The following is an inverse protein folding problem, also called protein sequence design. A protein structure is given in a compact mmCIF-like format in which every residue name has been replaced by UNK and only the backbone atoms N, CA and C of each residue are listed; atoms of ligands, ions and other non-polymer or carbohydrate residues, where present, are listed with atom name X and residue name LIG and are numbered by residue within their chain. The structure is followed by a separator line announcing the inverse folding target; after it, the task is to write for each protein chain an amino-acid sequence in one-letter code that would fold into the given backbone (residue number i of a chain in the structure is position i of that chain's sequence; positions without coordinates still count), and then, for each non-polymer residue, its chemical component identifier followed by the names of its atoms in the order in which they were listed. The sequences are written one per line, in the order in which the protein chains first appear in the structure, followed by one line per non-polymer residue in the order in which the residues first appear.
data_IF_777503130039
#
_entry.id   IF_777503130039
#
_cell.length_a   1.000
_cell.length_b   1.000
_cell.length_c   1.000
_cell.angle_alpha   90.00
_cell.angle_beta   90.00
_cell.angle_gamma   90.00
#
_symmetry.space_group_name_H-M   'P 1'
#
loop_
_entity.id
_entity.type
_entity.pdbx_description
1 polymer ?
#
# COMPACT_ATOMS: atom_id res chain seq x y z
N UNK A 1 -12.14 -22.00 -24.52
CA UNK A 1 -11.11 -21.09 -24.84
C UNK A 1 -11.13 -20.36 -23.53
N UNK A 2 -9.92 -20.55 -22.49
CA UNK A 2 -9.71 -19.99 -21.70
C UNK A 2 -9.69 -18.40 -22.00
N UNK A 3 -9.94 -17.29 -21.03
CA UNK A 3 -9.79 -16.24 -21.10
C UNK A 3 -9.11 -15.58 -21.15
N UNK A 4 -8.23 -14.90 -22.01
CA UNK A 4 -7.02 -13.91 -21.32
C UNK A 4 -6.83 -13.55 -20.42
N UNK A 5 -6.48 -13.54 -19.51
CA UNK A 5 -6.40 -13.04 -18.18
C UNK A 5 -4.58 -11.50 -18.41
N UNK A 6 -5.50 -10.61 -18.83
CA UNK A 6 -4.62 -9.77 -18.90
C UNK A 6 -3.77 -9.34 -17.93
N UNK A 7 -2.85 -8.76 -17.85
CA UNK A 7 -1.95 -8.54 -16.47
C UNK A 7 -2.91 -7.22 -15.77
N UNK A 8 -3.36 -7.76 -14.71
CA UNK A 8 -4.35 -6.60 -13.92
C UNK A 8 -3.10 -5.35 -13.13
N UNK A 9 -2.67 -4.43 -13.52
CA UNK A 9 -2.07 -3.23 -12.55
C UNK A 9 -1.94 -3.40 -11.57
N UNK A 10 -1.50 -2.95 -10.50
CA UNK A 10 -1.16 -2.64 -9.23
C UNK A 10 -2.47 -1.72 -9.08
N UNK A 11 -2.72 -2.12 -7.89
CA UNK A 11 -3.59 -0.91 -7.09
C UNK A 11 -2.96 -0.02 -6.11
N UNK A 12 -2.75 0.91 -6.50
CA UNK A 12 -2.27 2.33 -5.79
C UNK A 12 -3.38 2.99 -4.47
N UNK A 13 -2.63 2.24 -3.15
CA UNK A 13 -3.44 2.77 -1.97
C UNK A 13 -2.72 3.96 -1.17
N UNK A 14 -3.34 4.93 -0.89
CA UNK A 14 -2.78 5.97 -0.30
C UNK A 14 -3.09 5.84 1.42
N UNK A 15 -2.22 5.79 2.34
CA UNK A 15 -2.31 5.82 3.64
C UNK A 15 -2.21 7.39 3.84
N UNK A 16 -3.50 7.35 4.60
CA UNK A 16 -3.82 9.05 5.48
C UNK A 16 -4.21 8.56 7.07
N UNK A 17 -4.18 9.73 7.93
CA UNK A 17 -4.89 9.29 9.25
C UNK A 17 -5.11 11.33 9.43
N UNK A 18 -5.41 11.43 10.44
CA UNK A 18 -6.27 12.43 10.22
C UNK A 18 -6.82 12.82 11.86
N UNK A 19 -6.45 12.62 13.15
CA UNK A 19 -5.87 12.85 14.25
C UNK A 19 -5.69 14.10 14.79
N UNK A 20 -5.82 14.01 16.12
CA UNK A 20 -5.47 15.77 16.56
C UNK A 20 -4.44 16.19 16.41
N UNK A 21 -3.42 15.85 15.96
CA UNK A 21 -2.26 16.21 15.53
C UNK A 21 -1.29 15.77 14.23
N UNK A 22 -2.43 15.70 13.26
CA UNK A 22 -2.18 14.83 11.80
C UNK A 22 -2.64 15.75 10.98
N UNK A 23 -1.79 16.07 9.85
CA UNK A 23 -1.60 16.97 8.61
C UNK A 23 -3.08 16.66 7.82
N UNK A 24 -4.22 17.93 8.08
CA UNK A 24 -5.43 17.77 7.48
C UNK A 24 -5.38 17.73 6.12
N UNK A 25 -4.45 18.00 5.50
CA UNK A 25 -4.55 17.92 3.77
C UNK A 25 -3.86 16.55 3.00
N UNK A 26 -4.31 15.11 4.31
CA UNK A 26 -3.50 14.04 3.83
C UNK A 26 -4.56 13.00 2.62
N UNK A 27 -5.93 13.39 3.26
CA UNK A 27 -6.79 12.71 2.05
C UNK A 27 -6.53 13.86 0.67
N UNK A 28 -6.82 15.16 0.66
CA UNK A 28 -6.60 15.68 -0.35
C UNK A 28 -5.42 15.51 -1.48
N UNK A 29 -4.22 15.40 -0.77
CA UNK A 29 -3.27 15.07 -1.22
C UNK A 29 -2.61 14.22 -2.02
N UNK A 30 -3.40 13.08 -1.36
CA UNK A 30 -3.21 11.89 -2.21
C UNK A 30 -4.30 11.52 -2.82
N UNK A 31 -5.53 12.07 -2.64
CA UNK A 31 -6.64 12.62 -3.86
C UNK A 31 -6.29 13.26 -4.99
N UNK A 32 -5.34 14.28 -5.03
CA UNK A 32 -4.98 14.74 -5.97
C UNK A 32 -4.13 14.08 -7.09
N UNK A 33 -3.31 12.99 -6.43
CA UNK A 33 -2.69 12.77 -7.61
C UNK A 33 -3.69 11.52 -8.80
N UNK A 34 -3.94 11.55 -9.92
CA UNK A 34 -4.71 10.94 -10.48
C UNK A 34 -4.25 9.25 -10.48
N UNK A 35 -2.54 9.05 -10.23
CA UNK A 35 -2.29 7.56 -9.77
C UNK A 35 -3.33 7.37 -8.61
N UNK A 36 -3.39 7.43 -7.86
CA UNK A 36 -3.92 7.10 -6.42
C UNK A 36 -5.33 6.25 -6.51
N UNK A 37 -6.11 5.66 -6.60
CA UNK A 37 -6.99 4.30 -6.79
C UNK A 37 -7.25 4.56 -5.37
N UNK A 38 -7.02 4.52 -4.11
CA UNK A 38 -7.61 4.56 -2.93
C UNK A 38 -7.07 4.99 -2.15
N UNK A 39 -7.62 5.81 -1.01
CA UNK A 39 -7.35 6.49 0.38
C UNK A 39 -7.97 5.65 0.90
N UNK A 40 -7.09 4.97 2.30
CA UNK A 40 -7.50 4.78 3.06
C UNK A 40 -7.04 5.31 4.25
N UNK A 41 -7.47 5.68 5.39
CA UNK A 41 -7.29 6.02 6.48
C UNK A 41 -7.76 6.13 8.00
N UNK A 42 -7.01 5.97 9.19
CA UNK A 42 -7.45 5.96 10.53
C UNK A 42 -7.41 7.17 11.04
N UNK A 43 -8.90 7.01 11.98
CA UNK A 43 -9.06 8.25 12.61
C UNK A 43 -9.47 7.75 14.10
N UNK A 44 -9.22 6.07 14.34
CA UNK A 44 -9.47 5.81 15.75
C UNK A 44 -8.20 5.43 16.23
N UNK A 45 -7.51 5.99 17.51
CA UNK A 45 -6.97 5.93 18.15
C UNK A 45 -7.87 5.39 19.36
N UNK A 46 -6.79 4.79 20.16
CA UNK A 46 -7.45 4.09 21.65
C UNK A 46 -7.83 4.86 22.44
N UNK A 47 -7.42 5.97 22.71
CA UNK A 47 -7.82 7.36 22.97
C UNK A 47 -9.52 8.10 22.67
N UNK A 48 -9.51 7.70 21.55
CA UNK A 48 -10.45 8.49 20.31
C UNK A 48 -11.94 7.34 20.46
N UNK A 49 -11.49 6.00 20.56
CA UNK A 49 -12.58 5.30 20.70
C UNK A 49 -12.98 5.29 22.41
N UNK A 50 -12.05 5.01 23.00
CA UNK A 50 -12.90 5.13 24.46
C UNK A 50 -13.49 6.47 24.89
N UNK A 51 -13.06 7.42 24.59
CA UNK A 51 -14.01 8.13 24.12
C UNK A 51 -15.45 8.21 23.82
N UNK A 52 -15.15 7.98 22.61
CA UNK A 52 -17.16 7.84 22.02
C UNK A 52 -17.32 6.11 22.42
N UNK A 53 -16.75 4.94 22.93
CA UNK A 53 -17.43 4.31 23.50
C UNK A 53 -17.90 4.39 24.60
N UNK A 54 -17.37 5.34 25.12
CA UNK A 54 -18.36 5.91 26.76
C UNK A 54 -19.27 6.57 26.31
N UNK A 55 -19.36 7.40 25.21
CA UNK A 55 -20.68 7.73 24.70
C UNK A 55 -21.80 7.11 24.20
N UNK A 56 -21.28 6.13 23.57
CA UNK A 56 -22.40 5.15 23.42
C UNK A 56 -23.57 3.94 24.29
N UNK A 57 -22.43 3.99 25.53
CA UNK A 57 -23.12 3.40 26.52
C UNK A 57 -24.24 4.29 27.24
N UNK A 58 -23.61 5.70 27.42
CA UNK A 58 -24.95 6.54 27.55
C UNK A 58 -25.72 6.92 26.52
N UNK A 59 -26.09 6.36 25.72
CA UNK A 59 -26.81 6.55 24.46
C UNK A 59 -28.10 5.73 24.76
N UNK A 60 -27.24 4.32 24.78
CA UNK A 60 -28.21 3.09 24.77
C UNK A 60 -29.68 3.46 25.71
N UNK A 61 -28.83 4.56 27.01
CA UNK A 61 -30.17 4.37 27.98
C UNK A 61 -31.08 5.37 27.53
N UNK A 62 -31.12 6.07 26.52
CA UNK A 62 -31.88 7.62 26.21
C UNK A 62 -32.20 7.27 25.16
N UNK A 63 -32.16 5.96 23.78
CA UNK A 63 -32.39 5.64 22.15
C UNK A 63 -33.77 4.98 22.53
N UNK A 64 -34.71 5.24 22.90
CA UNK A 64 -36.66 5.47 22.79
C UNK A 64 -36.68 6.67 22.21
N UNK A 65 -36.22 8.07 21.86
CA UNK A 65 -36.77 9.51 20.81
C UNK A 65 -36.29 10.11 19.90
N UNK A 66 -34.44 9.19 19.78
CA UNK A 66 -33.65 9.88 18.44
C UNK A 66 -33.89 9.90 17.01
N UNK A 67 -34.25 9.43 16.50
CA UNK A 67 -33.87 9.29 15.63
C UNK A 67 -34.98 10.28 14.41
N UNK A 68 -35.62 10.86 15.12
CA UNK A 68 -36.69 11.97 14.54
C UNK A 68 -36.45 13.32 14.36
N UNK A 69 -35.12 13.49 15.29
CA UNK A 69 -34.52 14.61 15.45
C UNK A 69 -33.66 15.04 13.53
N UNK A 70 -33.62 16.71 13.43
CA UNK A 70 -33.42 17.00 12.79
C UNK A 70 -31.92 17.02 12.23
N UNK A 71 -31.19 16.78 11.33
CA UNK A 71 -29.64 16.24 11.13
C UNK A 71 -28.69 17.32 11.91
N UNK A 72 -29.13 18.82 11.82
CA UNK A 72 -28.33 19.54 12.55
C UNK A 72 -27.90 19.16 14.04
N UNK A 73 -29.19 18.74 14.95
CA UNK A 73 -29.26 18.50 16.43
C UNK A 73 -28.85 17.08 16.49
N UNK A 74 -28.74 15.90 15.58
CA UNK A 74 -28.23 14.44 15.73
C UNK A 74 -26.60 15.21 15.74
N UNK A 75 -25.83 15.87 14.67
CA UNK A 75 -24.08 15.79 15.24
C UNK A 75 -24.14 16.69 16.31
N UNK A 76 -24.51 16.83 17.07
CA UNK A 76 -24.08 17.66 18.69
C UNK A 76 -23.77 16.48 19.63
N UNK A 77 -24.62 15.14 19.02
CA UNK A 77 -24.47 14.39 20.22
C UNK A 77 -24.01 13.29 19.36
N UNK A 78 -23.13 13.29 18.40
CA UNK A 78 -22.63 12.53 17.69
C UNK A 78 -21.35 11.64 18.07
N UNK A 79 -21.08 10.48 18.10
CA UNK A 79 -20.13 9.62 18.15
C UNK A 79 -19.21 9.15 17.02
N UNK A 80 -18.80 10.02 16.27
CA UNK A 80 -18.14 9.33 14.93
C UNK A 80 -16.53 10.86 15.08
N UNK A 81 -15.60 10.29 14.75
CA UNK A 81 -14.34 11.32 14.53
C UNK A 81 -14.53 12.74 13.60
N UNK A 82 -15.32 13.52 14.23
CA UNK A 82 -15.34 15.12 13.33
C UNK A 82 -13.80 15.67 13.27
N UNK A 83 -12.69 15.36 13.34
CA UNK A 83 -11.95 15.35 12.73
C UNK A 83 -11.59 15.39 11.29
N UNK A 84 -12.01 14.03 10.89
CA UNK A 84 -12.43 13.38 9.67
C UNK A 84 -12.97 13.85 8.83
N UNK A 85 -13.95 15.10 9.15
CA UNK A 85 -14.80 15.91 8.09
C UNK A 85 -14.31 17.11 7.83
N UNK A 86 -13.39 17.42 8.61
CA UNK A 86 -11.98 18.75 8.73
C UNK A 86 -10.80 18.07 7.17
N UNK A 87 -11.06 16.93 7.21
CA UNK A 87 -9.90 16.43 5.83
C UNK A 87 -10.45 16.06 4.89
N UNK A 88 -11.77 15.67 4.84
CA UNK A 88 -12.75 15.41 3.94
C UNK A 88 -13.37 16.35 3.09
N UNK A 89 -14.19 17.30 4.49
CA UNK A 89 -13.76 18.46 2.89
C UNK A 89 -13.28 19.09 2.28
N UNK A 90 -11.93 18.95 2.11
CA UNK A 90 -11.21 20.20 1.16
C UNK A 90 -10.84 19.12 -0.15
N UNK A 91 -10.82 17.30 0.33
CA UNK A 91 -10.44 16.57 -1.00
C UNK A 91 -12.03 16.31 -1.53
N UNK A 92 -12.86 16.32 -1.23
CA UNK A 92 -14.34 15.95 -2.07
C UNK A 92 -14.25 16.52 -3.80
N UNK A 93 -13.44 17.82 -4.08
CA UNK A 93 -13.54 18.07 -5.38
C UNK A 93 -12.43 17.41 -5.86
N UNK A 94 -11.24 16.72 -5.06
CA UNK A 94 -10.24 15.90 -5.91
C UNK A 94 -10.55 14.42 -5.87
N UNK A 95 -11.46 13.63 -5.36
CA UNK A 95 -11.93 12.39 -4.89
C UNK A 95 -12.65 12.96 -6.21
N UNK A 96 -13.93 13.19 -6.35
CA UNK A 96 -14.59 13.47 -7.60
C UNK A 96 -14.33 13.71 -8.96
N UNK A 97 -13.41 14.33 -8.66
CA UNK A 97 -12.50 14.59 -10.36
C UNK A 97 -11.31 13.64 -10.63
N UNK A 98 -11.08 12.51 -9.94
CA UNK A 98 -9.66 11.41 -10.16
C UNK A 98 -10.73 10.77 -9.85
N UNK A 99 -11.42 10.47 -8.98
CA UNK A 99 -12.20 8.57 -8.81
C UNK A 99 -12.17 8.36 -7.89
N UNK A 100 -11.00 8.79 -7.31
CA UNK A 100 -10.62 8.22 -6.09
C UNK A 100 -11.45 7.68 -5.25
N UNK A 101 -11.07 6.29 -4.22
CA UNK A 101 -12.22 5.55 -3.85
C UNK A 101 -11.43 6.15 -2.05
N UNK A 102 -12.45 6.33 -1.61
CA UNK A 102 -11.77 6.84 -0.07
C UNK A 102 -12.55 5.52 1.15
N UNK A 103 -11.71 5.19 2.03
CA UNK A 103 -12.82 4.07 3.13
C UNK A 103 -11.42 4.64 4.36
N UNK A 104 -12.28 4.81 5.26
CA UNK A 104 -12.02 5.32 6.85
C UNK A 104 -12.71 4.63 7.75
N UNK A 105 -12.25 4.65 9.24
CA UNK A 105 -12.52 3.73 10.41
C UNK A 105 -13.14 5.24 11.30
N UNK A 106 -13.48 6.01 10.56
CA UNK A 106 -13.90 7.52 11.16
C UNK A 106 -15.33 7.72 11.84
N UNK A 107 -16.16 6.46 11.95
CA UNK A 107 -17.21 6.48 11.62
C UNK A 107 -17.50 5.85 14.07
N UNK A 108 -16.53 5.52 14.41
CA UNK A 108 -16.44 5.00 15.28
C UNK A 108 -17.85 4.03 15.81
N UNK A 109 -18.72 4.99 16.85
CA UNK A 109 -20.21 4.63 17.29
C UNK A 109 -21.44 4.69 16.51
N UNK A 110 -21.09 5.48 15.68
CA UNK A 110 -22.46 6.36 14.85
C UNK A 110 -22.41 6.20 13.64
N UNK A 111 -21.81 5.08 12.38
CA UNK A 111 -21.36 4.69 11.28
C UNK A 111 -22.27 5.44 10.35
N UNK A 112 -23.41 5.26 10.72
CA UNK A 112 -24.80 5.66 9.33
C UNK A 112 -25.18 7.34 10.02
N UNK A 113 -24.68 7.73 11.10
CA UNK A 113 -24.60 9.01 11.04
C UNK A 113 -23.76 9.85 10.47
N UNK A 114 -22.15 9.23 10.06
CA UNK A 114 -21.22 9.89 9.83
C UNK A 114 -21.86 9.60 8.34
N UNK A 115 -22.07 8.15 8.02
CA UNK A 115 -22.21 8.54 6.17
C UNK A 115 -23.49 9.34 5.66
N UNK A 116 -24.70 10.02 6.27
CA UNK A 116 -25.68 10.82 6.45
C UNK A 116 -25.08 12.26 6.09
N UNK A 117 -23.89 12.52 7.08
CA UNK A 117 -23.75 13.53 7.21
C UNK A 117 -22.41 14.22 5.72
N UNK A 118 -21.96 12.38 5.48
CA UNK A 118 -20.53 12.41 4.36
C UNK A 118 -21.86 13.23 3.51
N UNK A 119 -22.82 12.43 2.82
CA UNK A 119 -23.50 12.19 1.88
C UNK A 119 -23.92 14.12 2.10
N UNK A 120 -24.63 14.64 2.74
CA UNK A 120 -24.97 15.81 2.73
C UNK A 120 -24.10 16.73 2.77
N UNK A 121 -23.04 16.71 2.91
CA UNK A 121 -22.05 17.44 1.98
C UNK A 121 -21.14 17.17 1.29
N UNK A 122 -21.67 15.92 0.51
CA UNK A 122 -21.35 15.85 -0.88
C UNK A 122 -22.17 16.45 -1.89
N UNK A 123 -23.43 15.88 -2.06
CA UNK A 123 -24.36 16.83 -1.90
C UNK A 123 -24.52 18.15 -2.18
N UNK A 124 -24.26 18.76 -0.80
CA UNK A 124 -24.44 19.94 -0.72
C UNK A 124 -23.22 20.77 -1.77
N UNK A 125 -22.17 20.17 -1.99
CA UNK A 125 -21.16 20.34 -2.41
C UNK A 125 -20.72 20.45 -4.05
N UNK A 126 -22.44 19.93 -4.45
CA UNK A 126 -22.76 19.75 -6.01
C UNK A 126 -22.13 18.78 -6.52
N UNK A 127 -21.35 17.24 -5.43
CA UNK A 127 -21.01 16.52 -5.77
C UNK A 127 -21.42 15.16 -6.25
N UNK A 128 -21.40 14.07 -7.29
CA UNK A 128 -22.27 13.21 -7.56
C UNK A 128 -20.94 11.87 -6.90
N UNK A 129 -20.85 11.50 -5.66
CA UNK A 129 -20.49 10.23 -5.09
C UNK A 129 -20.82 9.71 -4.41
N UNK A 130 -20.88 8.19 -4.38
CA UNK A 130 -21.33 6.99 -3.81
C UNK A 130 -20.99 7.42 -2.25
N UNK A 131 -21.38 6.91 -1.42
CA UNK A 131 -21.58 6.88 0.39
C UNK A 131 -22.03 5.28 0.19
N UNK A 132 -21.08 4.94 1.22
CA UNK A 132 -21.23 3.55 1.66
C UNK A 132 -20.75 3.72 3.21
N UNK A 133 -21.39 3.03 4.25
CA UNK A 133 -20.90 2.38 5.44
C UNK A 133 -21.50 1.33 5.71
N UNK A 134 -20.65 0.66 6.69
CA UNK A 134 -20.45 -0.89 7.26
C UNK A 134 -20.64 -0.54 8.81
N UNK A 135 -21.57 -1.24 9.35
CA UNK A 135 -22.32 -1.78 10.93
C UNK A 135 -21.83 -3.21 11.32
N UNK A 136 -21.78 -3.26 12.61
CA UNK A 136 -21.08 -4.92 12.67
C UNK A 136 -20.20 -5.42 13.65
N UNK A 137 -19.10 -4.32 12.51
CA UNK A 137 -17.78 -4.45 13.59
C UNK A 137 -17.55 -3.52 14.97
N UNK A 138 -18.35 -3.66 15.51
CA UNK A 138 -18.58 -3.06 17.29
C UNK A 138 -18.06 -4.56 18.08
N UNK A 139 -16.39 -4.33 18.03
CA UNK A 139 -16.08 -5.39 19.19
C UNK A 139 -16.66 -5.81 20.41
N UNK A 140 -17.64 -5.66 20.34
CA UNK A 140 -18.52 -6.20 21.75
C UNK A 140 -18.89 -7.95 21.48
N UNK A 141 -18.04 -8.58 20.52
CA UNK A 141 -18.05 -9.44 21.04
C UNK A 141 -16.85 -10.20 20.91
N UNK A 142 -16.11 -10.47 21.78
CA UNK A 142 -14.41 -10.91 21.96
C UNK A 142 -14.46 -12.64 21.35
N UNK A 143 -13.25 -11.99 19.61
CA UNK A 143 -12.98 -13.14 19.41
C UNK A 143 -12.04 -13.73 20.30
N UNK A 144 -11.87 -14.73 21.07
CA UNK A 144 -11.05 -15.52 21.50
C UNK A 144 -11.20 -17.05 20.58
N UNK A 145 -10.30 -16.67 19.63
CA UNK A 145 -9.65 -17.99 19.28
C UNK A 145 -8.95 -18.94 19.84
N UNK A 146 -9.60 -19.98 20.84
CA UNK A 146 -9.30 -21.44 21.18
C UNK A 146 -9.41 -22.27 19.97
N UNK A 147 -8.61 -23.27 20.03
CA UNK A 147 -8.33 -24.16 18.66
C UNK A 147 -9.13 -25.32 18.41
N UNK A 148 -10.20 -25.47 19.38
CA UNK A 148 -11.22 -26.56 19.57
C UNK A 148 -11.82 -26.34 20.13
N UNK A 149 -13.24 -26.30 19.36
CA UNK A 149 -15.12 -26.80 19.59
C UNK A 149 -15.54 -25.82 20.17
N UNK A 150 -16.47 -25.36 19.23
CA UNK A 150 -18.40 -25.06 18.83
C UNK A 150 -18.94 -24.37 20.08
N UNK A 151 -19.51 -23.48 19.81
CA UNK A 151 -20.73 -22.84 20.54
C UNK A 151 -21.25 -23.51 21.78
N UNK A 152 -21.21 -22.66 22.78
CA UNK A 152 -22.18 -22.32 23.81
C UNK A 152 -21.88 -22.23 25.11
N UNK A 153 -22.83 -21.64 26.04
CA UNK A 153 -22.68 -21.48 27.26
C UNK A 153 -21.91 -20.44 28.63
N UNK A 154 -22.79 -19.39 28.64
CA UNK A 154 -22.72 -18.45 29.66
C UNK A 154 -21.44 -18.72 30.94
N UNK A 155 -21.07 -17.11 31.00
CA UNK A 155 -21.12 -16.43 32.61
C UNK A 155 -19.67 -16.67 32.99
N UNK A 156 -19.56 -15.77 33.57
CA UNK A 156 -18.06 -15.48 34.88
C UNK A 156 -17.20 -14.20 35.25
N UNK A 157 -17.95 -13.51 35.70
CA UNK A 157 -17.23 -12.08 36.12
C UNK A 157 -15.49 -11.98 35.97
N UNK A 158 -15.03 -10.87 35.98
CA UNK A 158 -14.06 -10.01 36.29
C UNK A 158 -14.00 -8.45 36.72
N UNK A 159 -13.61 -8.25 37.75
CA UNK A 159 -13.82 -6.38 37.91
C UNK A 159 -12.02 -6.46 37.99
N UNK A 160 -11.14 -4.85 37.97
CA UNK A 160 -10.46 -4.44 38.34
C UNK A 160 -10.10 -2.91 37.88
N UNK A 161 -9.94 -1.52 38.09
CA UNK A 161 -9.92 -0.97 39.17
C UNK A 161 -9.09 0.08 38.81
N UNK A 162 -10.03 1.46 39.53
CA UNK A 162 -9.10 2.45 38.81
C UNK A 162 -8.28 3.33 40.15
N UNK A 163 -7.11 3.63 39.24
CA UNK A 163 -6.15 4.92 40.30
C UNK A 163 -6.04 5.97 40.02
N UNK A 164 -6.18 7.13 40.48
CA UNK A 164 -5.30 8.19 40.87
C UNK A 164 -5.04 8.62 40.33
N UNK A 165 -5.25 10.42 40.62
CA UNK A 165 -4.48 11.54 39.17
C UNK A 165 -3.38 11.96 40.29
N UNK A 166 -2.87 12.86 38.88
CA UNK A 166 -2.21 14.43 39.24
C UNK A 166 -1.42 14.98 38.58
N UNK A 167 -1.70 16.41 38.17
CA UNK A 167 -0.92 17.16 37.25
C UNK A 167 0.03 17.71 37.48
N UNK A 168 0.31 17.67 35.86
CA UNK A 168 2.08 18.50 35.56
C UNK A 168 1.68 19.49 34.49
N UNK A 169 2.47 20.55 34.93
CA UNK A 169 2.46 21.58 33.63
C UNK A 169 3.14 20.86 32.15
N UNK A 170 2.31 21.16 31.28
CA UNK A 170 3.08 21.22 29.84
C UNK A 170 3.98 22.30 29.75
N UNK A 171 5.55 22.37 29.77
CA UNK A 171 5.91 23.20 28.76
C UNK A 171 6.57 23.28 27.84
N UNK A 172 5.27 23.64 26.83
CA UNK A 172 5.81 23.79 24.91
C UNK A 172 6.81 23.70 24.27
N UNK A 173 7.80 22.78 24.45
CA UNK A 173 8.79 23.24 23.75
C UNK A 173 10.20 21.81 23.59
N UNK A 174 9.67 20.80 22.50
CA UNK A 174 9.88 20.16 22.12
C UNK A 174 8.98 19.08 21.32
N UNK A 175 9.08 19.70 19.93
CA UNK A 175 8.34 19.59 18.19
C UNK A 175 9.13 18.08 18.14
N UNK A 176 8.20 16.96 19.09
CA UNK A 176 8.32 15.52 18.25
C UNK A 176 7.80 15.39 16.41
N UNK A 177 8.87 15.20 16.33
CA UNK A 177 8.40 14.83 14.50
C UNK A 177 7.52 13.46 14.26
N UNK A 178 6.52 13.77 13.94
CA UNK A 178 5.28 12.56 13.95
C UNK A 178 5.73 12.29 12.48
N UNK A 179 6.21 11.14 12.12
CA UNK A 179 5.99 10.34 10.95
C UNK A 179 4.10 9.69 11.30
N UNK A 180 4.00 10.00 10.46
CA UNK A 180 2.54 9.46 10.79
C UNK A 180 2.30 7.96 11.22
N UNK A 181 1.88 8.13 12.57
CA UNK A 181 1.79 7.04 13.18
C UNK A 181 3.38 5.71 13.36
N UNK A 182 4.21 6.17 13.02
CA UNK A 182 5.54 5.15 13.14
C UNK A 182 6.53 5.80 13.92
N UNK A 183 6.87 5.50 14.94
CA UNK A 183 7.95 5.75 15.96
C UNK A 183 9.47 5.04 15.17
N UNK A 184 9.80 5.94 14.26
CA UNK A 184 11.17 5.76 13.97
C UNK A 184 12.19 6.20 14.52
N UNK A 185 13.02 5.08 15.05
CA UNK A 185 14.47 5.30 16.06
C UNK A 185 15.05 6.10 15.68
N UNK A 186 15.35 6.12 13.66
CA UNK A 186 16.19 6.73 13.65
C UNK A 186 16.12 8.37 13.02
N UNK A 187 14.99 8.95 13.75
CA UNK A 187 14.39 10.48 13.08
C UNK A 187 15.48 11.51 13.06
N UNK A 188 16.48 11.32 13.92
CA UNK A 188 17.67 12.56 14.08
C UNK A 188 18.49 12.24 12.88
N UNK A 189 18.57 10.96 11.72
CA UNK A 189 18.98 11.13 10.70
C UNK A 189 18.01 11.65 9.98
N UNK A 190 17.13 11.74 9.82
CA UNK A 190 15.82 12.36 9.17
C UNK A 190 16.05 14.02 9.23
N UNK A 191 16.37 14.47 10.23
CA UNK A 191 16.44 15.54 10.84
C UNK A 191 17.62 16.20 10.10
N UNK A 192 18.89 15.30 10.55
CA UNK A 192 20.56 15.78 9.96
C UNK A 192 20.04 15.73 7.91
N UNK A 193 19.22 15.34 7.64
CA UNK A 193 18.77 15.32 6.39
C UNK A 193 18.25 16.30 5.84
N UNK A 194 17.93 16.82 6.98
CA UNK A 194 16.52 17.98 6.56
C UNK A 194 15.38 17.57 5.91
N UNK A 195 14.71 16.37 6.06
CA UNK A 195 14.11 15.84 5.23
C UNK A 195 13.06 15.26 6.11
N UNK A 196 12.77 16.01 7.46
CA UNK A 196 11.78 16.00 8.43
C UNK A 196 10.56 17.37 8.68
N UNK A 197 10.10 17.74 7.45
CA UNK A 197 9.33 18.85 7.09
C UNK A 197 8.49 18.05 6.06
N UNK A 198 7.44 18.62 5.64
CA UNK A 198 6.43 18.01 4.90
C UNK A 198 6.88 16.98 4.18
N UNK A 199 6.50 15.87 4.96
CA UNK A 199 6.41 14.20 5.28
C UNK A 199 5.67 13.82 3.75
N UNK A 200 6.31 13.01 3.26
CA UNK A 200 5.09 12.32 2.17
C UNK A 200 4.32 11.39 2.75
N UNK A 201 2.95 10.92 2.32
CA UNK A 201 2.26 10.00 2.62
C UNK A 201 2.62 8.77 1.93
N UNK A 202 2.67 7.73 2.92
CA UNK A 202 2.83 6.46 2.16
C UNK A 202 1.81 5.78 0.89
N UNK A 203 1.98 5.21 -0.20
CA UNK A 203 1.65 5.05 -1.00
C UNK A 203 1.87 3.49 -1.17
N UNK A 204 1.21 2.41 -0.91
CA UNK A 204 1.13 0.91 -1.63
C UNK A 204 0.52 0.83 -2.63
N UNK A 205 2.24 0.17 -3.66
CA UNK A 205 0.88 -0.40 -5.05
C UNK A 205 1.32 -1.86 -4.79
N UNK A 206 -0.22 -2.44 -4.78
CA UNK A 206 -0.46 -3.95 -4.63
C UNK A 206 -0.84 -4.48 -5.47
N UNK A 207 -0.06 -5.97 -5.66
CA UNK A 207 0.05 -6.97 -7.23
C UNK A 207 -1.14 -7.69 -7.43
N UNK A 208 -1.53 -8.28 -7.89
CA UNK A 208 -2.49 -9.39 -7.74
C UNK A 208 -1.82 -10.52 -7.50
N UNK A 209 -0.83 -10.73 -7.40
CA UNK A 209 0.60 -12.12 -6.80
C UNK A 209 0.86 -11.92 -5.44
N UNK A 210 0.40 -10.73 -4.17
CA UNK A 210 0.19 -10.59 -3.48
C UNK A 210 1.59 -10.08 -2.74
N UNK A 211 2.33 -9.60 -3.91
CA UNK A 211 3.45 -8.52 -3.56
C UNK A 211 3.03 -7.22 -3.38
N UNK A 212 4.08 -6.65 -2.70
CA UNK A 212 3.74 -4.83 -3.07
C UNK A 212 4.76 -4.01 -3.10
N UNK A 213 4.51 -2.91 -2.94
CA UNK A 213 5.79 -1.68 -3.60
C UNK A 213 5.20 -1.06 -3.03
N UNK A 214 6.00 -0.37 -1.46
CA UNK A 214 5.50 0.60 -0.99
C UNK A 214 6.25 1.94 -1.07
N UNK A 215 5.84 2.80 -1.40
CA UNK A 215 6.53 4.67 -1.63
C UNK A 215 5.74 5.49 -0.90
N UNK A 216 6.34 6.98 -1.21
CA UNK A 216 5.63 7.69 -0.71
C UNK A 216 5.08 8.87 -1.91
N UNK A 217 4.73 10.12 -1.77
CA UNK A 217 4.68 11.06 -2.52
C UNK A 217 5.74 11.42 -3.25
N UNK A 218 5.35 11.32 -4.39
CA UNK A 218 6.63 12.15 -5.29
C UNK A 218 6.96 13.78 -4.76
N UNK A 219 8.25 14.13 -4.96
CA UNK A 219 8.54 15.56 -4.54
C UNK A 219 8.25 15.95 -3.01
N UNK A 220 7.80 15.13 -1.86
CA UNK A 220 8.10 15.17 -0.52
C UNK A 220 9.04 14.87 0.11
N UNK A 221 9.34 15.15 1.26
CA UNK A 221 10.56 14.68 2.18
C UNK A 221 9.70 13.78 2.99
N UNK A 222 10.76 13.09 3.77
CA UNK A 222 10.45 11.62 4.66
C UNK A 222 11.24 10.67 3.76
N UNK A 223 11.01 9.46 4.48
CA UNK A 223 12.20 8.52 3.77
C UNK A 223 10.86 7.10 4.54
N UNK A 224 11.04 6.35 2.90
CA UNK A 224 10.75 4.59 3.40
C UNK A 224 11.77 3.81 2.63
N UNK A 225 12.01 3.22 3.96
CA UNK A 225 13.26 2.24 3.34
C UNK A 225 12.80 1.12 4.41
N UNK A 226 13.43 -0.02 4.44
CA UNK A 226 13.13 -0.95 5.09
C UNK A 226 12.93 -1.11 6.57
N UNK A 227 13.65 -0.23 6.85
CA UNK A 227 13.47 -0.02 8.68
C UNK A 227 12.55 0.42 8.92
N UNK A 228 11.42 1.71 8.23
CA UNK A 228 10.91 2.50 8.56
C UNK A 228 9.53 1.18 8.41
N UNK A 229 9.61 0.53 7.09
CA UNK A 229 8.32 -0.20 6.86
C UNK A 229 8.03 -1.55 8.04
N UNK A 230 9.14 -1.71 8.10
CA UNK A 230 9.49 -2.65 9.61
C UNK A 230 8.74 -1.80 10.70
N UNK A 231 9.29 -1.41 11.02
CA UNK A 231 8.74 -0.49 11.86
C UNK A 231 7.16 -0.09 12.38
N UNK A 232 6.76 0.17 11.13
CA UNK A 232 5.27 0.26 10.81
C UNK A 232 4.56 -1.18 11.30
N UNK A 233 4.91 -2.62 10.25
CA UNK A 233 4.23 -3.65 10.25
C UNK A 233 4.58 -4.19 12.02
N UNK A 234 5.16 -4.30 12.33
CA UNK A 234 5.79 -4.52 14.24
C UNK A 234 5.27 -4.02 14.80
N UNK A 235 4.41 -2.58 14.96
CA UNK A 235 3.60 -1.91 15.67
C UNK A 235 2.34 -2.65 15.23
N UNK A 236 1.43 -2.89 14.48
CA UNK A 236 0.43 -3.21 14.03
C UNK A 236 0.22 -4.91 14.24
N UNK A 237 0.96 -5.50 14.55
CA UNK A 237 0.94 -7.15 14.39
C UNK A 237 0.59 -7.77 15.36
N UNK A 238 -0.07 -8.61 16.04
CA UNK A 238 -0.74 -9.33 17.05
C UNK A 238 0.26 -10.97 17.12
N UNK A 239 0.72 -10.86 15.56
CA UNK A 239 1.24 -12.09 15.51
C UNK A 239 1.28 -12.79 14.56
N UNK A 240 1.69 -14.00 13.66
CA UNK A 240 1.64 -14.09 12.34
C UNK A 240 0.37 -14.39 11.45
N UNK A 241 -1.09 -14.18 12.14
CA UNK A 241 -2.03 -13.83 11.55
C UNK A 241 -2.74 -12.71 11.83
N UNK A 242 -2.78 -11.89 10.77
CA UNK A 242 -3.37 -10.61 11.26
C UNK A 242 -4.90 -10.91 10.90
N UNK A 243 -5.85 -10.70 11.64
CA UNK A 243 -7.40 -10.85 11.57
C UNK A 243 -7.38 -9.53 10.76
N UNK A 244 -8.68 -9.60 10.04
CA UNK A 244 -10.07 -8.64 9.99
C UNK A 244 -10.81 -9.47 9.58
N UNK A 245 -11.83 -9.10 9.53
CA UNK A 245 -13.62 -9.14 9.29
C UNK A 245 -13.88 -10.46 8.59
N UNK A 246 -13.27 -10.33 7.13
CA UNK A 246 -13.87 -11.35 6.44
C UNK A 246 -12.09 -12.24 6.03
N UNK A 247 -11.29 -11.72 6.23
CA UNK A 247 -9.97 -12.25 5.74
C UNK A 247 -8.78 -12.45 6.89
N UNK A 248 -8.11 -13.01 6.98
CA UNK A 248 -6.77 -13.40 7.72
C UNK A 248 -5.64 -13.20 6.59
N UNK A 249 -4.92 -12.50 7.21
CA UNK A 249 -3.61 -12.10 6.33
C UNK A 249 -2.57 -12.75 7.45
N UNK A 250 -1.75 -13.99 6.52
CA UNK A 250 -1.03 -14.79 6.78
C UNK A 250 0.62 -14.20 7.20
N UNK A 251 1.33 -13.66 7.92
CA UNK A 251 2.31 -12.90 7.81
C UNK A 251 3.56 -13.44 7.85
N UNK A 252 3.29 -14.94 7.92
CA UNK A 252 4.56 -16.15 8.15
C UNK A 252 4.98 -15.67 7.13
N UNK A 253 6.75 -15.38 7.27
CA UNK A 253 7.66 -15.65 5.78
C UNK A 253 7.62 -14.27 5.07
N UNK A 254 6.90 -13.32 5.37
CA UNK A 254 6.96 -11.78 5.29
C UNK A 254 8.55 -11.42 4.88
N UNK A 255 8.95 -10.82 3.55
CA UNK A 255 9.95 -10.49 3.12
C UNK A 255 10.54 -9.28 2.60
N UNK A 256 10.62 -8.38 3.28
CA UNK A 256 11.26 -6.74 3.23
C UNK A 256 12.55 -6.66 2.15
N UNK A 257 12.24 -6.21 1.44
CA UNK A 257 13.61 -5.35 0.59
C UNK A 257 13.70 -3.99 0.20
N UNK A 258 14.74 -3.41 0.33
CA UNK A 258 14.92 -2.00 -0.36
C UNK A 258 14.75 -2.04 -1.58
N UNK A 259 14.22 -1.54 -2.54
CA UNK A 259 14.19 -1.09 -3.88
C UNK A 259 14.56 0.13 -4.26
N UNK A 260 15.56 0.23 -5.23
CA UNK A 260 16.28 1.58 -4.91
C UNK A 260 15.77 1.80 -6.78
N UNK A 261 15.02 3.00 -6.52
CA UNK A 261 14.43 3.71 -7.84
C UNK A 261 15.67 3.92 -9.06
N UNK A 262 15.08 3.50 -9.81
CA UNK A 262 16.36 3.92 -11.25
C UNK A 262 17.07 5.19 -11.47
N UNK A 263 16.22 5.73 -11.15
CA UNK A 263 16.87 7.61 -10.95
C UNK A 263 17.57 7.75 -9.99
N UNK A 264 18.23 6.81 -9.22
CA UNK A 264 19.10 7.71 -7.99
C UNK A 264 20.46 6.59 -8.65
N UNK A 265 20.48 6.42 -9.37
CA UNK A 265 21.99 6.06 -10.20
C UNK A 265 22.68 7.08 -10.92
N UNK A 266 22.32 7.91 -11.05
CA UNK A 266 22.62 9.32 -11.83
C UNK A 266 22.31 9.33 -13.12
N UNK A 267 22.83 10.07 -13.87
CA UNK A 267 22.76 10.50 -15.17
C UNK A 267 22.67 8.99 -16.12
N UNK A 268 21.73 9.30 -17.27
CA UNK A 268 21.62 7.61 -18.23
C UNK A 268 22.11 7.91 -19.14
N UNK A 269 22.08 7.05 -20.07
CA UNK A 269 22.83 6.78 -21.87
C UNK A 269 22.05 6.12 -22.38
N UNK A 270 21.43 5.68 -23.36
CA UNK A 270 20.28 4.88 -24.54
C UNK A 270 22.07 4.21 -24.65
N UNK A 271 21.63 2.44 -24.37
CA UNK A 271 22.54 1.68 -24.73
C UNK A 271 21.68 -0.16 -24.75
N UNK A 272 22.18 -0.90 -25.26
CA UNK A 272 22.36 -2.44 -25.31
C UNK A 272 22.23 -2.82 -23.87
N UNK A 273 20.93 -3.52 -23.28
CA UNK A 273 20.96 -3.83 -22.41
C UNK A 273 22.20 -5.07 -21.74
N UNK A 274 22.15 -5.70 -22.93
CA UNK A 274 23.31 -6.83 -23.01
C UNK A 274 25.17 -5.83 -22.80
N UNK A 275 25.12 -4.95 -22.72
CA UNK A 275 26.36 -4.05 -22.31
C UNK A 275 26.59 -4.40 -20.35
N UNK A 276 26.04 -4.73 -20.16
CA UNK A 276 25.99 -4.60 -18.23
C UNK A 276 25.59 -6.17 -18.40
N UNK A 277 24.15 -6.33 -18.58
CA UNK A 277 23.57 -7.96 -18.69
C UNK A 277 24.51 -9.10 -18.90
N UNK A 278 24.62 -9.64 -18.77
CA UNK A 278 24.99 -11.12 -18.63
C UNK A 278 23.45 -11.58 -19.14
N UNK A 279 23.06 -12.82 -19.70
CA UNK A 279 21.78 -13.26 -19.46
C UNK A 279 21.89 -14.91 -20.60
N UNK A 280 20.78 -15.56 -20.08
CA UNK A 280 20.54 -16.84 -20.89
C UNK A 280 18.78 -17.19 -20.92
N UNK A 281 18.41 -17.43 -22.13
CA UNK A 281 17.34 -18.08 -21.93
C UNK A 281 16.61 -19.67 -22.64
N UNK A 282 15.81 -20.07 -22.21
CA UNK A 282 15.33 -21.39 -23.48
C UNK A 282 13.72 -21.75 -22.41
N UNK A 283 13.41 -22.57 -23.31
CA UNK A 283 12.06 -23.64 -23.14
C UNK A 283 12.20 -24.13 -22.01
N UNK A 284 10.26 -23.83 -21.92
CA UNK A 284 10.09 -24.86 -20.54
C UNK A 284 8.72 -25.45 -21.04
N UNK A 285 8.57 -26.18 -21.74
CA UNK A 285 7.59 -26.84 -22.71
C UNK A 285 6.64 -25.54 -23.48
N UNK A 286 5.85 -24.70 -23.21
CA UNK A 286 5.17 -23.92 -23.64
C UNK A 286 4.97 -22.88 -22.84
N UNK A 287 6.20 -22.95 -22.09
CA UNK A 287 6.60 -21.38 -21.39
C UNK A 287 8.04 -21.26 -22.01
N UNK A 288 8.32 -19.90 -21.63
CA UNK A 288 9.89 -19.81 -22.07
C UNK A 288 10.35 -18.72 -20.45
N UNK A 289 12.22 -19.31 -20.43
CA UNK A 289 12.30 -19.24 -19.44
C UNK A 289 13.48 -18.00 -19.94
N UNK A 290 13.89 -16.65 -19.25
CA UNK A 290 14.60 -15.41 -19.47
C UNK A 290 15.45 -15.22 -18.20
N UNK A 291 16.85 -15.51 -17.60
CA UNK A 291 17.40 -14.49 -16.13
C UNK A 291 18.32 -13.81 -16.85
N UNK A 292 19.12 -12.68 -16.63
CA UNK A 292 19.54 -11.99 -16.20
C UNK A 292 20.55 -11.13 -15.28
N UNK A 293 21.90 -11.24 -15.50
CA UNK A 293 22.66 -11.65 -14.31
C UNK A 293 23.65 -10.47 -14.22
N UNK A 294 24.08 -9.96 -13.31
CA UNK A 294 25.13 -8.96 -13.12
C UNK A 294 26.34 -8.84 -12.14
N UNK A 295 27.86 -8.52 -12.36
CA UNK A 295 28.88 -8.47 -11.84
C UNK A 295 28.83 -7.78 -10.52
N UNK A 296 28.37 -6.34 -10.74
CA UNK A 296 28.17 -5.48 -9.30
C UNK A 296 27.09 -5.57 -8.37
N UNK A 297 27.18 -4.64 -7.15
CA UNK A 297 26.27 -4.38 -6.23
C UNK A 297 25.29 -3.97 -6.94
N UNK A 298 25.51 -2.79 -6.78
CA UNK A 298 24.93 -1.60 -7.26
C UNK A 298 24.26 -1.52 -8.85
N UNK A 299 24.97 -2.32 -9.68
CA UNK A 299 24.22 -3.19 -11.06
C UNK A 299 23.21 -4.25 -10.83
N UNK A 300 23.22 -4.59 -9.75
CA UNK A 300 21.85 -5.34 -9.42
C UNK A 300 21.38 -4.88 -8.51
N UNK A 301 21.37 -3.45 -8.06
CA UNK A 301 20.32 -2.87 -7.28
C UNK A 301 19.68 -1.83 -8.50
N UNK A 302 19.77 -1.70 -10.02
CA UNK A 302 19.93 -1.11 -10.66
C UNK A 302 18.51 -2.52 -11.71
N UNK A 303 19.57 -3.11 -11.93
CA UNK A 303 18.96 -4.01 -12.97
C UNK A 303 17.56 -4.76 -12.29
N UNK A 304 17.33 -5.24 -10.81
CA UNK A 304 16.14 -5.45 -10.45
C UNK A 304 15.17 -4.77 -10.25
N UNK A 305 15.55 -2.91 -9.71
CA UNK A 305 14.86 -2.22 -10.51
C UNK A 305 14.20 -1.65 -11.56
N UNK A 306 14.53 -1.76 -12.43
CA UNK A 306 14.73 -1.87 -13.76
C UNK A 306 13.71 -2.83 -14.77
N UNK A 307 14.66 -3.88 -14.49
CA UNK A 307 13.73 -5.60 -15.42
C UNK A 307 12.35 -5.55 -13.61
N UNK A 308 11.27 -5.07 -14.07
CA UNK A 308 10.21 -5.59 -13.70
C UNK A 308 9.50 -6.40 -15.04
N UNK A 309 8.11 -7.47 -14.29
CA UNK A 309 7.97 -7.72 -15.27
C UNK A 309 6.61 -7.25 -16.27
N UNK A 310 6.36 -5.88 -15.75
CA UNK A 310 5.95 -4.75 -17.34
C UNK A 310 7.20 -4.32 -18.14
N UNK A 311 8.13 -3.99 -17.44
CA UNK A 311 9.68 -3.77 -18.27
C UNK A 311 9.68 -4.77 -19.36
N UNK A 312 9.69 -6.15 -18.59
CA UNK A 312 9.94 -7.19 -19.88
C UNK A 312 9.37 -7.03 -21.19
N UNK A 313 7.81 -7.15 -20.66
CA UNK A 313 6.78 -7.02 -21.03
C UNK A 313 6.73 -5.67 -22.67
N UNK A 314 7.36 -4.59 -21.72
CA UNK A 314 7.52 -3.46 -22.95
C UNK A 314 8.58 -3.49 -23.82
N UNK A 315 9.53 -4.39 -23.38
CA UNK A 315 10.91 -4.56 -24.14
C UNK A 315 10.60 -5.61 -25.28
N UNK A 316 9.76 -6.46 -24.61
CA UNK A 316 9.50 -7.41 -25.78
C UNK A 316 8.18 -6.86 -27.29
N UNK A 317 7.27 -6.19 -26.91
CA UNK A 317 6.86 -5.29 -27.51
C UNK A 317 5.68 -5.94 -28.03
N UNK A 318 4.40 -5.77 -28.80
CA UNK A 318 3.48 -6.35 -28.97
C UNK A 318 3.77 -7.59 -30.25
N UNK A 319 4.83 -7.41 -31.08
CA UNK A 319 5.44 -8.28 -31.79
C UNK A 319 5.63 -9.35 -31.17
N UNK A 320 6.33 -9.57 -30.04
CA UNK A 320 7.15 -10.46 -29.43
C UNK A 320 5.95 -11.19 -28.01
N UNK A 321 5.31 -10.26 -27.62
CA UNK A 321 4.64 -10.35 -26.38
C UNK A 321 3.19 -10.10 -26.91
N UNK A 322 2.20 -11.21 -26.89
CA UNK A 322 0.64 -11.14 -27.23
C UNK A 322 -0.49 -11.73 -26.11
N UNK A 323 0.61 -12.61 -25.38
CA UNK A 323 -0.38 -13.57 -23.81
C UNK A 323 0.52 -13.67 -22.94
N UNK A 324 -0.33 -14.10 -21.55
CA UNK A 324 0.82 -14.77 -21.07
C UNK A 324 0.53 -14.09 -19.46
N UNK A 325 1.22 -15.07 -18.26
CA UNK A 325 1.88 -14.16 -17.55
C UNK A 325 3.27 -14.06 -17.49
N UNK A 326 3.48 -13.00 -16.89
CA UNK A 326 5.43 -13.12 -16.44
C UNK A 326 5.60 -13.49 -15.56
N UNK A 327 5.99 -14.69 -14.61
CA UNK A 327 6.71 -15.07 -13.11
C UNK A 327 7.99 -14.11 -13.55
N UNK A 328 8.04 -13.42 -12.26
CA UNK A 328 9.24 -12.75 -11.88
C UNK A 328 9.83 -13.86 -10.63
N UNK A 329 11.23 -13.81 -10.64
CA UNK A 329 12.15 -14.07 -9.29
C UNK A 329 13.23 -13.82 -9.43
N UNK A 330 13.96 -13.55 -7.74
CA UNK A 330 15.10 -12.83 -7.80
C UNK A 330 15.94 -13.90 -7.08
N UNK A 331 17.38 -13.52 -7.53
CA UNK A 331 18.25 -14.84 -6.94
C UNK A 331 19.18 -13.78 -6.98
N UNK A 332 18.86 -13.43 -5.00
CA UNK A 332 20.15 -12.50 -4.89
C UNK A 332 21.72 -12.75 -4.68
N UNK A 333 21.49 -13.94 -4.25
CA UNK A 333 23.50 -14.59 -4.07
C UNK A 333 24.21 -15.12 -5.51
N UNK A 334 23.71 -14.83 -6.40
CA UNK A 334 24.07 -14.55 -8.08
C UNK A 334 24.04 -13.45 -8.90
N UNK A 335 22.81 -12.42 -8.14
CA UNK A 335 22.72 -11.01 -8.71
C UNK A 335 21.59 -11.29 -10.18
N UNK A 336 20.99 -12.21 -10.25
CA UNK A 336 20.27 -12.17 -11.26
C UNK A 336 18.72 -12.18 -10.86
N UNK A 337 18.27 -11.87 -11.56
CA UNK A 337 16.59 -11.72 -11.94
C UNK A 337 16.31 -12.78 -13.36
N UNK A 338 15.07 -13.13 -12.92
CA UNK A 338 14.53 -14.80 -13.48
C UNK A 338 13.54 -14.21 -14.35
N UNK A 339 13.12 -14.50 -15.21
CA UNK A 339 11.66 -14.30 -15.57
C UNK A 339 11.33 -15.49 -16.41
N UNK A 340 9.77 -15.99 -16.12
CA UNK A 340 9.01 -17.39 -16.47
C UNK A 340 7.75 -16.63 -17.76
N UNK A 341 7.74 -16.88 -18.74
CA UNK A 341 6.99 -16.12 -20.05
C UNK A 341 5.75 -16.99 -20.08
N UNK A 342 5.14 -17.29 -19.39
CA UNK A 342 3.66 -18.18 -19.83
C UNK A 342 3.17 -18.55 -20.99
N UNK A 343 3.01 -19.65 -21.93
CA UNK A 343 2.50 -19.75 -22.88
C UNK A 343 3.66 -19.08 -24.66
N UNK A 344 4.44 -18.78 -23.86
CA UNK A 344 5.57 -17.98 -24.91
C UNK A 344 5.41 -18.76 -26.28
N UNK A 345 5.88 -19.82 -26.51
CA UNK A 345 6.11 -21.00 -27.34
C UNK A 345 4.87 -21.04 -27.69
N UNK A 346 3.39 -20.81 -27.52
CA UNK A 346 2.26 -21.06 -28.16
C UNK A 346 1.75 -22.55 -27.32
N UNK A 347 2.40 -23.95 -27.89
CA UNK A 347 2.30 -25.21 -27.50
C UNK A 347 2.88 -26.12 -27.27
N UNK A 348 4.76 -25.27 -27.78
CA UNK A 348 5.77 -25.64 -27.74
C UNK A 348 6.70 -25.65 -28.63
N UNK A 349 7.66 -26.69 -28.50
CA UNK A 349 8.53 -26.40 -30.29
C UNK A 349 7.99 -27.13 -31.18
N UNK A 350 7.12 -28.24 -31.07
CA UNK A 350 6.53 -28.68 -32.07
C UNK A 350 5.51 -27.93 -32.82
N UNK A 351 4.85 -26.96 -32.70
CA UNK A 351 3.63 -26.55 -32.60
C UNK A 351 3.94 -24.70 -32.61
N UNK A 352 5.06 -24.18 -32.46
CA UNK A 352 5.52 -22.84 -32.13
C UNK A 352 5.10 -22.08 -33.85
N UNK A 353 4.67 -20.96 -33.89
CA UNK A 353 4.47 -20.30 -35.32
C UNK A 353 5.67 -19.01 -35.34
N UNK A 354 6.55 -19.33 -34.45
CA UNK A 354 7.67 -18.07 -34.33
C UNK A 354 8.67 -18.78 -34.65
N UNK A 355 9.69 -17.88 -35.25
CA UNK A 355 11.33 -18.50 -35.54
C UNK A 355 11.75 -18.89 -34.81
N UNK A 356 11.86 -18.37 -33.43
CA UNK A 356 12.77 -18.61 -31.92
C UNK A 356 11.97 -19.88 -31.45
N UNK A 357 11.60 -21.06 -31.34
CA UNK A 357 10.46 -22.35 -31.30
C UNK A 357 11.54 -22.61 -29.88
N UNK A 358 12.10 -22.47 -29.00
CA UNK A 358 12.89 -22.98 -28.21
C UNK A 358 13.55 -21.81 -26.80
N UNK A 359 13.09 -20.23 -27.75
CA UNK A 359 13.28 -19.54 -26.97
C UNK A 359 15.10 -19.51 -26.48
N UNK A 360 15.59 -19.84 -27.23
CA UNK A 360 16.72 -19.74 -27.75
C UNK A 360 17.62 -18.33 -27.70
N UNK A 361 17.00 -17.83 -28.62
CA UNK A 361 17.55 -16.03 -29.12
C UNK A 361 16.59 -15.35 -28.00
N UNK A 362 15.38 -15.09 -27.14
CA UNK A 362 14.77 -14.65 -26.81
C UNK A 362 15.78 -13.87 -25.98
N UNK A 363 16.78 -14.42 -25.21
CA UNK A 363 17.73 -13.56 -24.24
C UNK A 363 18.38 -12.15 -25.23
N UNK A 364 19.39 -12.89 -26.07
CA UNK A 364 19.78 -11.75 -27.28
C UNK A 364 18.78 -10.43 -27.58
N UNK A 365 17.65 -11.09 -27.80
CA UNK A 365 16.68 -10.24 -28.67
C UNK A 365 16.57 -9.13 -27.53
N UNK A 366 16.25 -9.64 -25.82
CA UNK A 366 16.18 -8.74 -24.93
C UNK A 366 17.37 -7.84 -24.58
N UNK A 367 18.61 -8.83 -24.57
CA UNK A 367 19.78 -7.32 -24.40
C UNK A 367 19.99 -6.66 -25.79
N UNK A 368 19.43 -7.30 -26.69
CA UNK A 368 20.01 -5.83 -27.99
C UNK A 368 19.13 -4.84 -27.80
N UNK A 369 17.75 -4.72 -26.85
CA UNK A 369 17.40 -3.77 -26.68
C UNK A 369 18.41 -2.22 -26.23
N UNK A 370 17.91 -1.11 -26.24
CA UNK A 370 18.61 -0.05 -26.07
C UNK A 370 17.51 0.52 -24.79
N UNK A 371 18.25 0.82 -24.03
CA UNK A 371 17.58 0.94 -22.46
C UNK A 371 18.50 2.15 -21.98
N UNK A 372 17.86 3.18 -20.86
CA UNK A 372 18.43 3.64 -19.99
C UNK A 372 19.58 2.78 -19.01
N UNK A 373 20.84 3.21 -19.38
CA UNK A 373 21.71 2.66 -18.11
C UNK A 373 22.62 4.05 -18.00
N UNK A 374 22.78 3.74 -16.42
CA UNK A 374 23.51 4.82 -15.68
C UNK A 374 25.05 4.91 -16.30
N UNK A 375 25.21 5.73 -16.71
CA UNK A 375 26.78 6.21 -17.14
C UNK A 375 28.04 5.60 -15.95
N UNK A 376 27.81 5.60 -15.17
CA UNK A 376 28.99 5.13 -14.23
C UNK A 376 28.99 3.02 -14.74
N UNK A 377 27.92 2.60 -14.93
CA UNK A 377 28.19 1.62 -14.95
C UNK A 377 28.67 1.39 -16.09
N UNK A 378 28.84 1.89 -17.12
CA UNK A 378 29.40 1.67 -18.63
C UNK A 378 30.58 1.87 -18.51
N UNK A 379 31.68 2.43 -17.35
CA UNK A 379 32.95 2.85 -17.23
C UNK A 379 33.42 2.14 -17.07
N UNK A 380 32.89 1.12 -16.21
CA UNK A 380 33.91 -0.28 -16.36
C UNK A 380 34.32 -1.04 -17.55
N UNK A 381 33.87 -0.93 -18.31
CA UNK A 381 33.72 -1.22 -19.59
C UNK A 381 31.91 -1.87 -20.14
N UNK A 382 32.09 -2.23 -21.61
CA UNK A 382 31.28 -3.12 -21.71
C UNK A 382 31.33 -4.60 -22.41
N UNK A 383 30.38 -5.27 -21.87
CA UNK A 383 30.79 -6.98 -21.83
C UNK A 383 30.31 -7.11 -23.14
#
# INVERSE_FOLDING_TARGET
MAASVTPKRPVRIGGASGGFTDQVAGIRRLAADPKVDAVVGDWLSENVMTGYGAGKARKVQSDKASTTLPLEERKKTAHYASTFLQCFEPAIPEIARNGAKLVVNAGASDTELLAEVVNDMVLGGGFDIKVAWVEGDDGLRFCTFDRNRSLVAQLGSFRFGRAGRSSGRWTPDRVLSFCHWCYYSRFKDLMKAKKHLDLGFPIAKVFSNGTCTITKEDMSNGIVNVETVTSQLVYEINGPLYFYSDVVAVLAGITLEQIVPCGSFGDTIEAPLGYIALGRSGDKASDANVGFFVSGAEEWDWLRSFLTANKIQELLGPEEYHSGRIDRFEMKNIRAVHFLLKDHLDRGYNSGSKLDTLAKYLCEYLRAKHVPIPREFLRKGHL
#
